data_IF_094959120227
#
_entry.id   IF_094959120227
#
_cell.length_a   1.000
_cell.length_b   1.000
_cell.length_c   1.000
_cell.angle_alpha   90.00
_cell.angle_beta   90.00
_cell.angle_gamma   90.00
#
_symmetry.space_group_name_H-M   'P 1'
#
loop_
_entity.id
_entity.type
_entity.pdbx_description
1 polymer ?
#
# COMPACT_ATOMS: atom_id res chain seq x y z
N UNK A 1 8.88 5.92 6.98
CA UNK A 1 9.23 6.25 8.37
C UNK A 1 7.56 7.56 8.53
N UNK A 2 7.47 8.71 7.62
CA UNK A 2 6.74 9.07 8.23
C UNK A 2 5.31 8.85 8.04
N UNK A 3 5.18 7.43 7.41
CA UNK A 3 3.81 7.18 6.97
C UNK A 3 3.62 6.21 8.51
N UNK A 4 4.40 5.67 9.49
CA UNK A 4 4.43 4.87 10.56
C UNK A 4 3.95 5.89 11.52
N UNK A 5 4.11 7.06 11.52
CA UNK A 5 4.03 8.23 12.36
C UNK A 5 3.01 9.14 12.16
N UNK A 6 2.21 9.22 11.27
CA UNK A 6 0.93 9.10 11.08
C UNK A 6 0.10 8.85 11.69
N UNK A 7 0.38 7.07 11.28
CA UNK A 7 -0.65 6.36 11.56
C UNK A 7 -0.31 6.36 13.06
N UNK A 8 0.34 5.85 13.90
CA UNK A 8 0.69 6.60 15.48
C UNK A 8 -0.15 7.23 15.84
N UNK A 9 0.05 8.42 15.13
CA UNK A 9 -0.73 9.65 15.69
C UNK A 9 -2.56 9.37 15.56
N UNK A 10 -2.69 9.21 14.26
CA UNK A 10 -4.38 8.33 14.42
C UNK A 10 -4.82 7.90 15.17
N UNK A 11 -3.94 6.32 15.49
CA UNK A 11 -4.27 5.76 16.66
C UNK A 11 -3.76 6.37 18.41
N UNK A 12 -3.01 7.52 18.46
CA UNK A 12 -2.87 7.36 19.87
C UNK A 12 -3.50 8.63 20.28
N UNK A 13 -3.66 9.71 19.28
CA UNK A 13 -3.92 11.23 19.24
C UNK A 13 -3.04 12.21 19.98
N UNK A 14 -1.62 11.44 20.29
CA UNK A 14 -0.61 12.71 20.76
C UNK A 14 0.06 13.28 19.60
N UNK A 15 -0.34 14.70 19.48
CA UNK A 15 0.43 15.00 19.00
C UNK A 15 1.97 15.61 18.98
N UNK A 16 2.78 15.19 20.08
CA UNK A 16 3.87 14.88 20.46
C UNK A 16 4.67 13.80 19.41
N UNK A 17 4.20 12.88 18.85
CA UNK A 17 4.36 12.08 17.83
C UNK A 17 4.56 12.24 16.46
N UNK A 18 3.94 13.32 16.22
CA UNK A 18 4.49 14.41 15.04
C UNK A 18 5.34 15.21 15.37
N UNK A 19 5.38 16.02 16.24
CA UNK A 19 6.65 16.75 16.63
C UNK A 19 8.17 16.17 16.55
N UNK A 20 7.95 15.20 17.18
CA UNK A 20 9.23 14.05 17.40
C UNK A 20 9.83 13.37 15.71
N UNK A 21 8.09 13.27 15.47
CA UNK A 21 8.91 12.27 14.01
C UNK A 21 9.31 13.74 13.04
N UNK A 22 8.79 15.14 13.15
CA UNK A 22 9.05 16.11 11.77
C UNK A 22 10.84 16.25 12.65
N UNK A 23 11.25 16.74 13.97
CA UNK A 23 12.52 16.77 14.40
C UNK A 23 13.55 15.91 14.25
N UNK A 24 13.31 14.33 14.18
CA UNK A 24 13.80 13.22 13.46
C UNK A 24 13.95 13.24 12.12
N UNK A 25 12.82 13.32 11.52
CA UNK A 25 13.35 14.15 9.78
C UNK A 25 14.11 14.91 9.58
N UNK A 26 13.87 16.30 10.09
CA UNK A 26 14.57 17.29 9.86
C UNK A 26 16.09 16.98 9.83
N UNK A 27 16.20 16.43 11.40
CA UNK A 27 17.41 15.73 11.98
C UNK A 27 18.22 15.08 10.82
N UNK A 28 17.38 13.66 10.35
CA UNK A 28 17.80 13.14 9.66
C UNK A 28 18.16 13.39 8.19
N UNK A 29 17.10 14.57 7.14
CA UNK A 29 17.62 15.64 6.61
C UNK A 29 19.12 16.20 6.66
N UNK A 30 19.59 16.54 7.41
CA UNK A 30 20.43 17.42 7.74
C UNK A 30 21.88 16.41 7.54
N UNK A 31 21.45 15.74 8.12
CA UNK A 31 22.71 14.00 8.13
C UNK A 31 22.70 13.74 6.82
N UNK A 32 21.91 13.01 6.36
CA UNK A 32 22.47 12.91 4.76
C UNK A 32 22.46 13.65 3.80
N UNK A 33 22.13 15.02 4.09
CA UNK A 33 22.47 15.77 3.15
C UNK A 33 24.29 15.95 3.50
N UNK A 34 24.90 15.80 4.67
CA UNK A 34 26.23 15.86 4.75
C UNK A 34 26.98 13.94 4.17
N UNK A 35 26.37 13.12 5.13
CA UNK A 35 26.95 12.35 4.78
C UNK A 35 26.76 11.70 3.44
N UNK A 36 25.76 11.97 2.22
CA UNK A 36 25.73 11.36 0.49
C UNK A 36 25.99 12.63 -0.13
N UNK A 37 27.02 12.42 -1.01
CA UNK A 37 27.12 13.62 -1.73
C UNK A 37 25.99 13.92 -3.11
N UNK A 38 25.55 12.48 -2.55
CA UNK A 38 24.10 12.89 -3.86
C UNK A 38 23.28 13.41 -3.23
N UNK A 39 22.88 13.44 -2.52
CA UNK A 39 21.36 14.57 -1.46
C UNK A 39 22.24 15.72 -1.49
N UNK A 40 23.59 15.55 -0.85
CA UNK A 40 24.30 17.26 -1.10
C UNK A 40 23.91 17.66 -2.60
N UNK A 41 24.69 17.36 -3.65
CA UNK A 41 24.04 17.75 -4.84
C UNK A 41 22.65 18.20 -5.06
N UNK A 42 21.49 17.37 -4.70
CA UNK A 42 20.19 17.94 -4.60
C UNK A 42 20.16 18.74 -3.96
N UNK A 43 20.42 19.02 -3.12
CA UNK A 43 20.42 20.40 -2.04
C UNK A 43 20.61 21.61 -2.59
N UNK A 44 22.20 21.54 -3.18
CA UNK A 44 23.01 22.74 -3.92
C UNK A 44 21.69 23.17 -5.43
N UNK A 45 21.89 21.93 -6.02
CA UNK A 45 21.14 22.12 -7.52
C UNK A 45 19.77 22.97 -6.84
N UNK A 46 18.71 22.52 -5.76
CA UNK A 46 17.88 23.67 -5.33
C UNK A 46 17.84 24.76 -4.85
N UNK A 47 18.89 24.82 -4.23
CA UNK A 47 19.40 26.16 -3.59
C UNK A 47 20.04 27.18 -4.38
N UNK A 48 20.26 26.86 -5.60
CA UNK A 48 21.34 27.42 -7.02
C UNK A 48 21.09 26.95 -8.16
N UNK A 49 20.00 26.84 -8.42
CA UNK A 49 19.29 26.42 -10.25
C UNK A 49 19.95 26.69 -10.74
N UNK A 50 20.10 28.25 -10.92
CA UNK A 50 20.16 28.86 -12.15
C UNK A 50 21.87 29.28 -12.06
N UNK A 51 22.91 29.04 -10.94
CA UNK A 51 24.20 29.30 -11.18
C UNK A 51 25.02 28.83 -12.45
N UNK A 52 25.92 29.18 -12.99
CA UNK A 52 27.21 28.26 -14.31
C UNK A 52 27.47 27.19 -13.37
N UNK A 53 27.75 27.05 -12.46
CA UNK A 53 28.53 26.34 -11.67
C UNK A 53 27.70 24.73 -11.70
N UNK A 54 26.52 24.74 -11.28
CA UNK A 54 25.30 23.80 -11.17
C UNK A 54 24.60 23.49 -12.08
N UNK A 55 24.64 24.13 -12.99
CA UNK A 55 23.67 24.19 -14.25
C UNK A 55 25.04 23.04 -15.21
N UNK A 56 26.37 23.40 -15.60
CA UNK A 56 27.14 22.95 -16.02
C UNK A 56 27.60 21.69 -15.79
N UNK A 57 27.40 21.46 -14.75
CA UNK A 57 27.92 20.22 -13.37
C UNK A 57 27.72 18.85 -13.72
N UNK A 58 28.44 17.92 -14.01
CA UNK A 58 27.92 16.48 -14.94
C UNK A 58 28.71 15.53 -13.73
N UNK A 59 28.25 14.90 -13.36
CA UNK A 59 26.58 14.43 -13.09
C UNK A 59 26.16 14.81 -11.69
N UNK A 60 24.72 15.84 -11.61
CA UNK A 60 24.24 16.10 -10.57
C UNK A 60 23.94 17.42 -10.22
N UNK A 61 23.92 18.37 -11.77
CA UNK A 61 23.83 19.39 -11.55
C UNK A 61 22.25 19.88 -11.83
N UNK A 62 22.34 21.30 -12.19
CA UNK A 62 20.78 21.51 -11.87
C UNK A 62 20.11 21.34 -13.24
N UNK A 63 20.94 21.29 -14.84
CA UNK A 63 20.69 21.45 -16.13
C UNK A 63 18.87 20.92 -15.87
N UNK A 64 19.15 19.29 -15.44
CA UNK A 64 17.38 18.85 -15.78
C UNK A 64 16.38 19.73 -15.06
N UNK A 65 16.77 19.96 -13.86
CA UNK A 65 15.65 20.74 -13.45
C UNK A 65 15.45 22.22 -13.78
N UNK A 66 16.51 22.87 -14.31
CA UNK A 66 16.25 24.31 -15.54
C UNK A 66 15.21 24.06 -16.53
N UNK A 67 15.93 22.87 -17.30
CA UNK A 67 15.24 22.69 -18.29
C UNK A 67 13.56 22.24 -17.47
N UNK A 68 13.29 21.80 -17.06
CA UNK A 68 12.08 21.21 -16.68
C UNK A 68 11.20 22.78 -16.15
N UNK A 69 11.66 23.69 -15.65
CA UNK A 69 11.35 24.49 -15.24
C UNK A 69 10.90 25.72 -16.51
N UNK A 70 11.81 26.13 -17.47
CA UNK A 70 12.15 26.22 -18.59
C UNK A 70 10.31 26.05 -19.17
N UNK A 71 10.38 24.37 -19.60
CA UNK A 71 9.42 23.63 -19.80
C UNK A 71 7.96 24.39 -19.60
N UNK A 72 8.37 24.21 -18.41
CA UNK A 72 6.72 25.05 -17.53
C UNK A 72 6.46 26.26 -18.00
N UNK A 73 7.60 27.17 -17.73
CA UNK A 73 7.00 28.23 -17.83
C UNK A 73 6.94 28.46 -19.73
N UNK A 74 7.43 28.15 -20.79
CA UNK A 74 7.30 28.22 -21.75
C UNK A 74 5.84 28.20 -22.29
N UNK A 75 5.13 27.34 -21.65
CA UNK A 75 3.78 26.93 -22.03
C UNK A 75 2.78 28.21 -21.46
N UNK A 76 3.27 28.60 -20.74
CA UNK A 76 2.50 30.43 -20.34
C UNK A 76 1.07 29.74 -19.62
N UNK A 77 0.13 30.96 -19.96
CA UNK A 77 -1.33 30.65 -19.24
C UNK A 77 -2.23 29.18 -19.82
N UNK A 78 -2.13 29.12 -21.17
CA UNK A 78 -2.94 28.40 -22.12
C UNK A 78 -2.29 27.43 -22.78
N UNK A 79 -0.87 27.09 -22.65
CA UNK A 79 -0.24 25.98 -23.29
C UNK A 79 0.20 26.00 -24.70
N UNK A 80 1.39 25.54 -25.09
CA UNK A 80 1.90 25.46 -26.46
C UNK A 80 0.82 24.75 -27.28
N UNK A 81 -0.32 23.63 -26.94
CA UNK A 81 -1.56 22.63 -27.17
C UNK A 81 -0.53 21.50 -27.22
N UNK A 82 -1.33 20.62 -27.36
CA UNK A 82 -1.44 19.15 -27.23
C UNK A 82 -0.80 18.51 -28.41
N UNK A 83 0.61 18.03 -28.31
CA UNK A 83 1.76 17.62 -29.29
C UNK A 83 2.72 18.56 -29.86
N UNK A 84 2.29 19.96 -29.31
CA UNK A 84 3.22 21.24 -29.90
C UNK A 84 3.81 21.59 -29.29
N UNK A 85 4.18 20.94 -28.03
CA UNK A 85 5.44 21.03 -27.05
C UNK A 85 6.69 20.47 -27.16
N UNK A 86 8.09 20.76 -26.81
CA UNK A 86 9.37 20.30 -27.19
C UNK A 86 9.77 19.03 -25.84
N UNK A 87 9.21 18.09 -25.48
CA UNK A 87 9.42 17.21 -24.19
C UNK A 87 10.34 16.68 -24.34
N UNK A 88 11.34 16.47 -25.47
CA UNK A 88 12.30 16.12 -25.94
C UNK A 88 13.82 17.00 -25.38
N UNK A 89 13.22 18.49 -25.03
CA UNK A 89 14.34 19.11 -24.51
C UNK A 89 15.05 18.84 -22.99
N UNK A 90 13.45 18.08 -22.04
CA UNK A 90 13.23 17.94 -21.00
C UNK A 90 13.84 16.30 -20.66
N UNK A 91 14.95 16.08 -20.37
CA UNK A 91 15.40 15.08 -20.07
C UNK A 91 14.05 14.36 -18.67
N UNK A 92 13.96 13.32 -18.91
CA UNK A 92 12.98 12.41 -18.58
C UNK A 92 11.29 13.30 -18.15
N UNK A 93 11.09 13.71 -19.54
CA UNK A 93 9.89 14.42 -19.41
C UNK A 93 8.06 13.29 -19.63
N UNK A 94 9.04 12.03 -19.56
CA UNK A 94 7.94 11.45 -19.79
C UNK A 94 7.47 10.15 -18.28
N UNK A 95 8.94 11.20 -17.32
CA UNK A 95 8.83 10.00 -16.15
C UNK A 95 8.48 10.93 -14.95
N UNK A 96 9.84 11.27 -14.51
CA UNK A 96 9.50 12.73 -13.12
C UNK A 96 9.38 13.58 -13.62
N UNK A 97 9.47 14.13 -14.71
CA UNK A 97 9.48 15.76 -15.18
C UNK A 97 7.75 15.71 -16.16
N UNK A 98 7.17 14.69 -16.12
CA UNK A 98 5.67 14.63 -16.74
C UNK A 98 4.99 15.89 -16.63
N UNK A 99 5.11 16.28 -15.43
CA UNK A 99 4.20 17.61 -15.15
C UNK A 99 4.85 18.72 -15.78
N UNK A 100 6.25 19.14 -15.49
CA UNK A 100 6.57 20.22 -16.36
C UNK A 100 6.34 19.88 -18.34
N UNK A 101 6.11 18.74 -18.77
CA UNK A 101 5.93 18.57 -20.17
C UNK A 101 4.22 18.87 -20.37
N UNK A 102 3.33 18.59 -19.28
CA UNK A 102 2.33 18.74 -19.36
C UNK A 102 1.82 20.36 -19.33
N UNK A 103 2.80 21.07 -18.41
CA UNK A 103 2.87 22.56 -18.14
C UNK A 103 3.38 23.19 -19.33
N UNK A 104 4.02 22.70 -20.06
CA UNK A 104 4.10 23.09 -21.54
C UNK A 104 3.09 23.23 -22.69
N UNK A 105 2.52 21.82 -22.44
CA UNK A 105 1.36 21.91 -23.69
C UNK A 105 -0.06 22.12 -23.10
N UNK A 106 -0.36 22.17 -21.64
CA UNK A 106 -1.57 22.51 -21.39
C UNK A 106 -1.52 24.03 -20.76
N UNK A 107 -0.50 24.42 -20.21
CA UNK A 107 0.20 25.54 -19.94
C UNK A 107 -0.39 25.78 -18.12
N UNK A 108 -0.30 27.06 -17.75
CA UNK A 108 -0.75 27.11 -15.82
C UNK A 108 -1.91 26.58 -15.65
N UNK A 109 -3.50 26.91 -16.45
CA UNK A 109 -4.71 26.48 -16.55
C UNK A 109 -4.29 24.92 -16.55
N UNK A 110 -4.00 24.11 -17.30
CA UNK A 110 -4.13 22.83 -17.35
C UNK A 110 -3.32 21.83 -16.50
N UNK A 111 -2.63 22.52 -15.84
CA UNK A 111 -1.74 22.15 -14.93
C UNK A 111 -2.13 22.18 -13.26
N UNK A 112 -2.69 23.44 -13.30
CA UNK A 112 -3.99 23.69 -12.13
C UNK A 112 -5.21 22.78 -12.28
N UNK A 113 -5.18 22.42 -13.13
CA UNK A 113 -6.95 21.23 -13.34
C UNK A 113 -6.64 20.07 -13.25
N UNK A 114 -5.26 19.69 -13.03
CA UNK A 114 -4.70 18.00 -12.97
C UNK A 114 -4.49 18.13 -11.47
N UNK A 115 -4.11 19.46 -11.01
CA UNK A 115 -3.57 19.35 -9.66
C UNK A 115 -4.81 19.40 -8.54
N UNK A 116 -6.19 20.26 -9.19
CA UNK A 116 -7.32 20.34 -8.11
C UNK A 116 -7.83 18.74 -8.78
N UNK A 117 -8.07 17.98 -9.69
CA UNK A 117 -8.29 16.52 -9.89
C UNK A 117 -7.57 15.49 -8.69
N UNK A 118 -6.03 16.08 -8.62
CA UNK A 118 -5.43 15.13 -7.44
C UNK A 118 -6.17 15.46 -6.23
N UNK A 119 -6.28 16.77 -5.83
CA UNK A 119 -6.71 17.26 -4.43
C UNK A 119 -8.23 16.43 -4.63
N UNK A 120 -9.13 16.48 -5.53
CA UNK A 120 -10.53 16.25 -5.15
C UNK A 120 -10.67 14.56 -5.22
N UNK A 121 -9.62 13.79 -5.34
CA UNK A 121 -9.44 12.54 -5.17
C UNK A 121 -8.96 11.60 -3.85
N UNK A 122 -7.81 13.10 -3.49
CA UNK A 122 -7.50 13.16 -2.06
C UNK A 122 -8.29 13.39 -1.15
N UNK A 123 -9.17 14.59 -1.56
CA UNK A 123 -9.85 14.67 -0.69
C UNK A 123 -11.40 13.88 -0.17
N UNK A 124 -11.92 13.30 -1.05
CA UNK A 124 -12.48 12.74 -1.49
C UNK A 124 -12.36 10.85 -0.52
N UNK A 125 -10.75 10.47 -1.00
CA UNK A 125 -10.38 9.52 -0.25
C UNK A 125 -10.27 9.67 1.89
N UNK A 126 -10.28 11.27 1.93
CA UNK A 126 -10.06 11.36 3.29
C UNK A 126 -11.39 11.29 3.78
N UNK A 127 -12.32 11.79 3.09
CA UNK A 127 -13.89 11.87 3.74
C UNK A 127 -14.27 10.56 3.81
N UNK A 128 -14.18 9.59 2.65
CA UNK A 128 -13.94 7.87 3.07
C UNK A 128 -13.66 7.65 4.20
N UNK A 129 -12.35 7.73 4.38
CA UNK A 129 -11.51 7.17 5.67
C UNK A 129 -12.42 7.55 6.63
N UNK A 130 -12.90 8.93 6.98
CA UNK A 130 -13.71 9.44 8.13
C UNK A 130 -15.03 8.80 8.33
N UNK A 131 -15.48 8.12 7.33
CA UNK A 131 -17.19 7.47 7.82
C UNK A 131 -16.56 5.81 7.77
N UNK A 132 -15.55 5.07 7.77
CA UNK A 132 -15.36 4.04 8.22
C UNK A 132 -15.12 4.18 10.31
N UNK A 133 -16.10 3.14 10.22
CA UNK A 133 -16.07 2.67 11.37
C UNK A 133 -15.17 1.89 12.21
N UNK A 134 -14.58 0.96 11.43
CA UNK A 134 -13.51 0.19 11.53
C UNK A 134 -12.40 1.19 11.92
N UNK A 135 -11.24 0.42 13.39
CA UNK A 135 -10.45 1.21 13.39
C UNK A 135 -9.10 1.18 12.69
N UNK A 136 -8.78 -0.31 12.13
CA UNK A 136 -8.03 -0.49 10.72
C UNK A 136 -8.30 0.25 9.46
N UNK A 137 -9.55 -0.56 9.42
CA UNK A 137 -9.64 0.26 7.74
C UNK A 137 -9.74 1.84 7.83
N UNK A 138 -9.88 2.69 8.37
CA UNK A 138 -9.95 3.72 8.76
C UNK A 138 -8.18 4.14 8.56
N UNK A 139 -7.56 3.57 9.74
CA UNK A 139 -6.02 3.98 9.39
C UNK A 139 -5.75 3.66 7.94
N UNK A 140 -6.11 2.62 8.00
CA UNK A 140 -5.58 1.94 6.10
C UNK A 140 -5.68 2.88 5.40
N UNK A 141 -7.06 3.28 4.77
CA UNK A 141 -7.42 4.21 4.24
C UNK A 141 -7.26 5.71 4.28
N UNK A 142 -6.60 6.21 5.42
CA UNK A 142 -6.07 7.28 5.61
C UNK A 142 -4.59 7.54 5.32
N UNK A 143 -3.94 6.52 5.42
CA UNK A 143 -2.38 6.07 5.71
C UNK A 143 -2.57 5.97 4.04
N UNK A 144 -3.22 5.33 2.92
CA UNK A 144 -3.18 5.38 1.31
C UNK A 144 -3.31 6.34 0.64
N UNK A 145 -4.32 7.04 1.07
CA UNK A 145 -4.47 8.77 0.84
C UNK A 145 -3.45 9.69 1.35
N UNK A 146 -3.18 9.40 2.69
CA UNK A 146 -1.82 10.33 2.61
C UNK A 146 -0.41 9.83 1.53
N UNK A 147 -0.32 8.82 1.03
CA UNK A 147 0.83 8.04 0.29
C UNK A 147 0.88 8.92 -0.59
N UNK A 148 -0.39 8.67 -1.46
CA UNK A 148 -1.00 9.36 -2.42
C UNK A 148 -0.19 10.93 -2.80
N UNK A 149 -1.30 11.59 -1.80
CA UNK A 149 -0.82 12.95 -1.40
C UNK A 149 0.41 13.65 -1.08
N UNK A 150 1.13 12.97 -0.57
CA UNK A 150 2.48 12.91 -0.45
C UNK A 150 3.48 12.86 -1.43
N UNK A 151 2.77 12.02 -2.37
CA UNK A 151 3.92 11.42 -3.56
C UNK A 151 2.71 13.18 -4.61
N UNK A 152 1.92 13.36 -5.10
CA UNK A 152 1.60 14.40 -5.41
C UNK A 152 2.56 15.66 -5.45
N UNK A 153 2.39 15.89 -3.92
CA UNK A 153 2.96 17.00 -3.16
C UNK A 153 4.78 16.84 -3.44
N UNK A 154 5.23 16.04 -3.60
CA UNK A 154 6.66 15.81 -3.56
C UNK A 154 7.14 15.76 -4.74
N UNK A 155 6.34 15.25 -5.79
CA UNK A 155 6.47 15.67 -7.48
C UNK A 155 6.90 16.91 -7.64
N UNK A 156 5.08 17.50 -7.35
CA UNK A 156 5.05 19.28 -8.12
C UNK A 156 5.66 19.98 -7.33
N UNK A 157 6.22 19.59 -5.73
CA UNK A 157 6.79 21.27 -5.26
C UNK A 157 8.71 20.58 -5.55
N UNK A 158 8.96 19.83 -6.03
CA UNK A 158 10.43 19.24 -6.46
C UNK A 158 10.08 19.85 -7.63
N UNK A 159 9.62 20.03 -9.13
CA UNK A 159 9.65 20.41 -10.48
C UNK A 159 9.16 22.29 -10.14
N UNK A 160 8.41 22.54 -8.96
CA UNK A 160 8.22 24.30 -9.03
C UNK A 160 9.17 24.16 -7.67
N UNK A 161 10.62 24.09 -7.35
CA UNK A 161 11.61 24.75 -6.64
C UNK A 161 10.87 24.88 -5.04
N UNK A 162 9.19 24.36 -4.57
CA UNK A 162 9.36 24.58 -3.17
C UNK A 162 10.26 23.38 -2.32
N UNK A 163 10.70 22.16 -3.33
CA UNK A 163 11.31 21.38 -2.20
C UNK A 163 12.68 20.92 -3.12
N UNK A 164 13.47 20.28 -2.95
CA UNK A 164 14.37 19.63 -3.65
C UNK A 164 14.17 18.35 -3.99
N UNK A 165 14.00 18.09 -5.67
CA UNK A 165 13.67 17.45 -6.48
C UNK A 165 13.86 15.63 -5.94
N UNK A 166 13.31 15.17 -5.73
CA UNK A 166 13.45 13.28 -5.23
C UNK A 166 13.06 12.51 -6.27
N UNK A 167 13.36 12.68 -7.58
CA UNK A 167 12.95 11.75 -8.80
C UNK A 167 11.82 10.77 -8.90
N UNK A 168 10.61 10.88 -8.03
CA UNK A 168 9.36 10.72 -7.64
C UNK A 168 8.61 10.66 -9.17
N UNK A 169 8.22 9.43 -9.31
CA UNK A 169 6.64 9.73 -10.42
C UNK A 169 5.67 10.27 -10.13
N UNK A 170 4.92 11.25 -11.40
CA UNK A 170 3.50 11.33 -10.90
C UNK A 170 2.90 10.26 -10.61
N UNK A 171 1.41 9.95 -9.71
CA UNK A 171 0.81 8.97 -9.66
C UNK A 171 -0.35 9.17 -11.10
N UNK A 172 -0.38 7.75 -11.78
CA UNK A 172 -1.37 7.42 -12.75
C UNK A 172 -0.78 7.98 -14.24
N UNK A 173 -0.15 9.27 -13.91
CA UNK A 173 0.25 10.25 -15.28
C UNK A 173 1.72 9.43 -16.06
N UNK A 174 3.14 9.25 -15.17
CA UNK A 174 3.96 9.47 -15.71
C UNK A 174 4.14 7.83 -16.04
N UNK A 175 5.28 7.50 -16.81
CA UNK A 175 5.89 6.48 -17.53
C UNK A 175 6.69 5.77 -16.53
N UNK A 176 6.24 4.80 -15.05
CA UNK A 176 6.62 4.40 -14.32
C UNK A 176 5.89 2.71 -14.21
N UNK A 177 6.87 2.07 -14.72
CA UNK A 177 5.99 0.40 -14.41
C UNK A 177 5.94 0.08 -13.03
N UNK A 178 6.53 0.16 -11.81
CA UNK A 178 6.53 -0.37 -10.96
C UNK A 178 6.15 0.95 -10.18
N UNK A 179 5.58 1.67 -10.47
CA UNK A 179 4.82 3.33 -9.71
C UNK A 179 3.83 3.12 -9.76
N UNK A 180 3.22 2.74 -11.33
CA UNK A 180 1.87 2.77 -12.07
C UNK A 180 1.45 1.53 -11.65
N UNK A 181 1.72 0.34 -11.21
CA UNK A 181 1.52 -0.44 -10.76
C UNK A 181 0.94 -0.69 -9.27
N UNK A 182 2.14 0.04 -8.47
CA UNK A 182 1.76 0.17 -7.13
C UNK A 182 0.40 1.46 -6.70
N UNK A 183 0.58 2.33 -7.71
CA UNK A 183 -0.77 3.36 -7.54
C UNK A 183 -1.88 2.49 -8.20
N UNK A 184 -1.91 2.15 -8.61
CA UNK A 184 -3.26 1.18 -9.41
C UNK A 184 -3.93 0.34 -8.17
N UNK A 185 -2.70 -0.30 -7.22
CA UNK A 185 -3.01 -1.10 -5.80
C UNK A 185 -3.36 -0.75 -5.11
N UNK A 186 -2.87 1.05 -5.12
CA UNK A 186 -3.40 1.85 -3.83
C UNK A 186 -4.55 1.98 -4.45
N UNK A 187 -5.10 2.87 -5.39
CA UNK A 187 -6.61 3.40 -5.93
C UNK A 187 -7.32 1.92 -5.62
N UNK A 188 -7.37 0.78 -6.41
CA UNK A 188 -7.80 -0.37 -5.63
C UNK A 188 -8.41 -0.72 -4.34
N UNK A 189 -7.28 -0.71 -3.34
CA UNK A 189 -7.90 -0.82 -2.29
C UNK A 189 -8.51 0.24 -1.92
N UNK A 190 -8.62 1.51 -2.42
CA UNK A 190 -9.31 2.26 -1.67
C UNK A 190 -10.29 2.59 -2.02
N UNK A 191 -10.86 1.85 -3.17
CA UNK A 191 -12.24 1.68 -3.79
C UNK A 191 -12.87 0.17 -3.38
N UNK A 192 -12.27 -0.64 -2.82
CA UNK A 192 -12.60 -1.97 -2.05
C UNK A 192 -13.58 -1.11 -0.59
N UNK A 193 -12.01 -0.25 0.03
CA UNK A 193 -12.55 0.44 1.13
C UNK A 193 -14.07 1.17 1.32
N UNK A 194 -13.76 1.67 0.17
CA UNK A 194 -15.08 2.74 0.01
C UNK A 194 -16.38 2.41 -0.13
N UNK A 195 -16.33 1.17 -1.05
CA UNK A 195 -17.18 0.67 -1.32
C UNK A 195 -17.77 0.13 0.29
N UNK A 196 -17.01 -0.41 0.95
CA UNK A 196 -17.41 -1.63 2.28
C UNK A 196 -18.24 -0.48 3.26
N UNK A 197 -17.41 0.75 2.89
CA UNK A 197 -17.67 2.04 3.99
C UNK A 197 -18.84 2.64 3.91
N UNK A 198 -19.30 2.79 2.70
CA UNK A 198 -20.48 2.84 2.28
C UNK A 198 -21.61 1.45 1.88
N UNK A 199 -21.41 0.66 1.73
CA UNK A 199 -22.32 -0.40 2.39
C UNK A 199 -23.52 -0.07 3.29
N UNK A 200 -24.38 -0.79 2.99
CA UNK A 200 -25.69 -0.66 4.10
C UNK A 200 -25.12 -2.02 4.97
N UNK A 201 -25.18 -1.27 6.40
CA UNK A 201 -25.09 -2.33 7.21
C UNK A 201 -26.22 -3.70 7.52
N UNK A 202 -26.46 -4.20 7.30
CA UNK A 202 -27.29 -5.82 7.25
C UNK A 202 -27.95 -5.22 8.43
N UNK A 203 -29.30 -5.09 7.67
CA UNK A 203 -30.44 -4.68 8.84
C UNK A 203 -30.35 -5.93 9.43
N UNK A 204 -29.87 -6.09 10.51
CA UNK A 204 -30.95 -7.20 11.38
C UNK A 204 -32.10 -7.17 11.73
N UNK A 205 -32.84 -7.13 10.78
CA UNK A 205 -34.28 -7.63 10.69
C UNK A 205 -34.65 -8.18 11.91
N UNK A 206 -35.38 -7.71 12.78
CA UNK A 206 -36.02 -8.39 13.70
C UNK A 206 -36.29 -10.15 14.06
N UNK A 207 -36.28 -10.39 12.76
CA UNK A 207 -36.88 -11.86 11.98
C UNK A 207 -35.19 -12.77 12.03
N UNK A 208 -34.16 -11.96 10.85
CA UNK A 208 -32.76 -12.59 11.11
C UNK A 208 -32.18 -13.20 12.53
N UNK A 209 -33.04 -12.26 13.63
CA UNK A 209 -32.60 -12.22 15.16
C UNK A 209 -33.40 -13.67 15.40
N UNK A 210 -34.94 -13.12 15.02
CA UNK A 210 -35.55 -14.61 15.73
C UNK A 210 -35.05 -15.60 14.81
N UNK A 211 -34.69 -15.86 13.75
CA UNK A 211 -34.25 -16.84 12.88
C UNK A 211 -32.56 -17.75 13.55
N UNK A 212 -32.04 -16.75 14.24
CA UNK A 212 -30.67 -17.07 14.82
C UNK A 212 -31.06 -17.88 15.83
N UNK A 213 -32.29 -17.16 16.63
CA UNK A 213 -32.77 -16.97 18.29
C UNK A 213 -33.15 -18.94 18.25
N UNK A 214 -34.32 -18.98 16.99
CA UNK A 214 -34.86 -20.56 17.06
C UNK A 214 -33.72 -21.72 16.53
N UNK A 215 -32.43 -21.28 15.84
CA UNK A 215 -31.84 -22.38 15.32
C UNK A 215 -31.02 -22.54 17.02
N UNK A 216 -30.43 -21.76 17.40
CA UNK A 216 -29.80 -22.13 18.49
C UNK A 216 -30.92 -22.80 19.57
N UNK A 217 -31.82 -22.45 19.94
CA UNK A 217 -32.75 -23.41 20.43
C UNK A 217 -32.96 -24.88 19.92
N UNK A 218 -33.27 -25.09 18.46
CA UNK A 218 -33.44 -25.81 17.99
C UNK A 218 -31.71 -26.87 18.00
N UNK A 219 -31.18 -26.41 17.76
CA UNK A 219 -29.88 -27.25 18.43
C UNK A 219 -29.99 -27.61 19.63
N UNK A 220 -29.66 -26.81 20.63
CA UNK A 220 -30.09 -27.01 22.21
C UNK A 220 -30.51 -28.46 22.57
N UNK A 221 -32.50 -28.41 21.89
CA UNK A 221 -33.39 -29.20 21.71
C UNK A 221 -32.66 -30.56 21.24
N UNK A 222 -31.91 -30.67 19.93
CA UNK A 222 -31.39 -31.77 19.44
C UNK A 222 -30.39 -32.73 20.01
N UNK A 223 -29.30 -31.94 20.97
CA UNK A 223 -28.13 -31.98 21.84
C UNK A 223 -29.26 -32.40 22.90
N UNK A 224 -29.93 -32.25 23.30
CA UNK A 224 -30.89 -32.57 24.81
C UNK A 224 -31.13 -34.15 24.50
N UNK A 225 -32.10 -34.12 23.45
CA UNK A 225 -32.70 -35.60 22.66
C UNK A 225 -31.62 -36.35 22.13
N UNK A 226 -30.42 -36.24 21.94
CA UNK A 226 -29.18 -37.13 22.00
C UNK A 226 -28.69 -37.27 23.10
N UNK A 227 -28.30 -36.81 24.13
CA UNK A 227 -28.23 -37.06 25.13
C UNK A 227 -29.55 -37.98 26.28
N UNK A 228 -30.48 -37.70 25.61
CA UNK A 228 -31.54 -38.40 26.59
C UNK A 228 -31.94 -39.72 25.94
N UNK A 229 -31.13 -40.23 24.98
CA UNK A 229 -31.20 -41.25 23.75
C UNK A 229 -29.64 -42.19 24.40
N UNK A 230 -28.83 -41.59 24.82
CA UNK A 230 -28.02 -42.20 25.03
C UNK A 230 -28.29 -43.53 26.33
N UNK A 231 -28.26 -44.59 26.26
CA UNK A 231 -28.54 -45.73 27.02
C UNK A 231 -27.77 -45.67 28.21
N UNK A 232 -28.53 -45.51 29.12
CA UNK A 232 -27.66 -45.84 30.61
C UNK A 232 -27.13 -47.19 30.55
N UNK A 233 -25.31 -46.91 30.20
CA UNK A 233 -24.28 -47.85 30.83
C UNK A 233 -24.51 -48.21 32.34
N UNK A 234 -25.20 -48.64 32.98
CA UNK A 234 -25.25 -49.29 34.32
C UNK A 234 -23.76 -49.80 34.65
N UNK A 235 -22.94 -49.56 35.64
CA UNK A 235 -21.81 -49.10 36.32
C UNK A 235 -21.98 -50.44 36.85
N UNK A 236 -21.61 -51.97 36.05
CA UNK A 236 -21.13 -53.49 35.97
C UNK A 236 -21.07 -53.37 37.56
N UNK A 237 -21.80 -53.82 39.09
CA UNK A 237 -21.02 -54.18 40.14
C UNK A 237 -20.07 -55.35 39.85
N UNK A 238 -18.54 -54.78 40.42
CA UNK A 238 -17.63 -55.61 40.80
C UNK A 238 -17.75 -56.22 41.62
N UNK A 239 -18.29 -57.83 42.21
CA UNK A 239 -18.50 -58.61 42.74
C UNK A 239 -17.51 -59.55 42.81
N UNK A 240 -16.33 -59.78 43.71
CA UNK A 240 -15.33 -60.61 44.33
C UNK A 240 -15.09 -61.15 43.18
N UNK A 241 -13.24 -61.27 43.15
CA UNK A 241 -12.61 -62.79 44.27
C UNK A 241 -11.26 -62.00 44.65
N UNK A 242 -10.98 -62.37 45.37
CA UNK A 242 -9.57 -61.93 46.03
C UNK A 242 -8.37 -63.35 45.85
N UNK A 243 -7.38 -63.18 45.34
CA UNK A 243 -6.15 -63.64 45.68
C UNK A 243 -5.03 -63.12 45.06
N UNK A 244 -3.77 -62.92 45.81
CA UNK A 244 -2.36 -63.44 45.85
C UNK A 244 -1.62 -62.85 45.01
N UNK A 245 -1.22 -61.52 45.68
CA UNK A 245 0.71 -61.59 45.89
C UNK A 245 1.32 -61.63 44.29
N UNK A 246 2.58 -60.30 44.75
CA UNK A 246 3.58 -60.59 44.54
C UNK A 246 4.22 -59.21 44.12
N UNK A 247 5.22 -58.25 44.77
CA UNK A 247 6.37 -57.64 45.15
C UNK A 247 6.75 -57.48 43.40
N UNK A 248 7.18 -56.02 42.71
CA UNK A 248 8.36 -55.88 43.00
C UNK A 248 8.33 -54.38 42.40
N UNK A 249 9.15 -53.31 43.23
CA UNK A 249 10.33 -52.35 42.88
C UNK A 249 9.42 -51.27 41.71
N UNK A 250 9.67 -50.35 41.85
CA UNK A 250 10.32 -48.81 41.71
C UNK A 250 11.08 -48.71 40.60
N UNK A 251 10.60 -47.72 39.79
CA UNK A 251 11.61 -46.69 39.36
C UNK A 251 10.87 -46.34 38.37
N UNK A 252 10.94 -44.83 38.78
CA UNK A 252 10.78 -43.66 37.66
C UNK A 252 11.83 -43.51 37.24
N UNK A 253 11.33 -42.95 35.62
CA UNK A 253 12.10 -41.53 35.12
C UNK A 253 10.89 -41.15 34.08
N UNK A 254 11.03 -39.64 34.79
CA UNK A 254 11.14 -38.89 33.38
C UNK A 254 10.48 -38.50 32.04
N UNK A 255 9.61 -37.44 32.74
CA UNK A 255 9.09 -36.31 31.05
C UNK A 255 10.21 -36.43 30.06
N UNK A 256 9.82 -36.52 29.00
CA UNK A 256 9.98 -35.80 27.88
C UNK A 256 8.92 -35.53 26.92
N UNK A 257 8.83 -34.16 26.92
CA UNK A 257 8.16 -33.52 26.19
C UNK A 257 8.96 -33.30 24.53
N UNK A 258 8.12 -34.33 23.61
CA UNK A 258 8.29 -33.59 22.16
C UNK A 258 7.42 -33.37 21.39
N UNK A 259 7.49 -32.31 21.10
CA UNK A 259 6.52 -31.52 20.26
C UNK A 259 6.84 -32.62 18.61
N UNK A 260 5.43 -32.54 17.59
CA UNK A 260 5.69 -33.16 16.63
C UNK A 260 6.44 -32.43 15.42
N UNK A 261 7.50 -33.19 15.36
CA UNK A 261 8.23 -32.58 13.83
C UNK A 261 7.51 -32.73 12.64
N UNK A 262 6.93 -31.40 11.98
CA UNK A 262 6.78 -31.56 10.49
C UNK A 262 7.89 -32.34 9.73
N UNK A 263 7.96 -33.22 9.56
CA UNK A 263 8.62 -33.88 8.00
C UNK A 263 8.39 -32.82 6.71
N UNK A 264 9.46 -32.46 6.36
CA UNK A 264 9.46 -32.15 4.61
C UNK A 264 9.23 -33.13 4.39
N UNK A 265 8.35 -33.32 3.17
CA UNK A 265 8.68 -34.00 1.71
C UNK A 265 8.86 -33.14 0.56
N UNK A 266 10.00 -32.96 0.82
CA UNK A 266 10.94 -33.12 -0.73
C UNK A 266 10.48 -33.84 -1.80
N UNK A 267 9.40 -33.84 -2.88
CA UNK A 267 9.51 -34.40 -4.08
C UNK A 267 9.93 -33.43 -5.40
N UNK A 268 10.95 -33.82 -6.09
CA UNK A 268 10.56 -32.55 -7.40
C UNK A 268 9.74 -33.18 -8.02
N UNK A 269 9.09 -31.85 -8.51
CA UNK A 269 7.86 -31.92 -9.69
C UNK A 269 8.55 -31.63 -10.96
N UNK A 270 8.30 -33.12 -11.47
CA UNK A 270 8.93 -33.05 -13.07
C UNK A 270 7.67 -32.56 -14.15
N UNK A 271 7.37 -31.63 -14.53
CA UNK A 271 6.40 -31.23 -15.72
C UNK A 271 6.36 -32.16 -17.03
N UNK A 272 5.52 -33.50 -17.01
CA UNK A 272 4.69 -33.90 -18.18
C UNK A 272 3.46 -33.26 -18.53
N UNK A 273 3.43 -32.44 -19.76
CA UNK A 273 2.93 -31.83 -20.03
C UNK A 273 3.36 -31.27 -21.28
N UNK A 274 3.01 -31.63 -22.60
CA UNK A 274 2.99 -31.14 -23.97
C UNK A 274 2.83 -30.03 -24.49
N UNK A 275 3.45 -28.81 -24.46
CA UNK A 275 3.03 -27.65 -24.97
C UNK A 275 2.22 -28.05 -26.75
N UNK A 276 1.18 -27.88 -26.90
CA UNK A 276 0.72 -28.04 -28.03
C UNK A 276 1.35 -26.61 -29.09
N UNK A 277 1.66 -26.80 -30.43
CA UNK A 277 2.17 -25.92 -31.34
C UNK A 277 1.32 -24.84 -31.60
N UNK A 278 1.99 -23.47 -31.54
CA UNK A 278 1.59 -22.38 -31.88
C UNK A 278 0.84 -22.63 -33.42
N UNK A 279 -0.02 -21.96 -33.67
CA UNK A 279 -0.96 -22.05 -35.36
C UNK A 279 -0.36 -21.31 -36.05
N UNK A 280 0.35 -20.99 -37.15
CA UNK A 280 1.05 -20.44 -37.89
C UNK A 280 0.82 -18.90 -38.43
N UNK A 281 1.73 -17.61 -38.44
CA UNK A 281 0.83 -16.23 -38.68
C UNK A 281 1.12 -16.62 -39.88
N UNK A 282 -0.17 -16.17 -40.51
CA UNK A 282 -0.61 -15.88 -41.98
C UNK A 282 0.22 -14.57 -42.02
N UNK A 283 0.73 -14.44 -42.29
CA UNK A 283 1.66 -13.24 -43.24
C UNK A 283 0.88 -12.65 -44.66
N UNK A 284 -0.09 -11.00 -44.12
CA UNK A 284 -0.84 -10.57 -44.79
C UNK A 284 0.65 -9.41 -45.67
N UNK A 285 -0.20 -9.74 -46.81
CA UNK A 285 0.57 -9.31 -47.69
C UNK A 285 0.66 -7.64 -48.08
N UNK A 286 1.34 -6.97 -48.23
CA UNK A 286 1.56 -5.53 -48.91
C UNK A 286 0.78 -5.20 -49.63
N UNK A 287 -0.37 -3.94 -49.71
CA UNK A 287 -0.10 -3.07 -50.97
C UNK A 287 -0.50 -1.52 -50.47
#
# INVERSE_FOLDING_TARGET
>A
DVYKRQMLYTATGRKSWIIIGLIAFAAGAVLAAGMFSHVGQRVDAWLHPFSNEQYNKTPGGSWQLVTGIFGLASGGMLGTGLGQGHPSLVTFANSDFIYASLGEELGLMGVLAILMLYLLIIASGFITAMKIKDGFGKLLASGLVFTMAFQVFTVVGGITLVIPLTGLTLPYMAAGGSSLIANYILATLLIIISNSANAPEPELTSDTFQYEALAVLRNKELEARARATEPIVQPRSASATASQSESESFDDPIVDTTTPSYAEADEPYTPTGTIPPLPPVNGGTRV
#
